data_IF_199142637435
#
_entry.id   IF_199142637435
#
_cell.length_a   1.000
_cell.length_b   1.000
_cell.length_c   1.000
_cell.angle_alpha   90.00
_cell.angle_beta   90.00
_cell.angle_gamma   90.00
#
_symmetry.space_group_name_H-M   'P 1'
#
loop_
_entity.id
_entity.type
_entity.pdbx_description
1 polymer ?
#
# COMPACT_ATOMS: atom_id res chain seq x y z
N UNK A 1 5.19 -39.32 17.57
CA UNK A 1 6.32 -38.54 17.64
C UNK A 1 6.49 -37.88 15.89
N UNK A 2 5.98 -36.84 15.95
CA UNK A 2 5.12 -36.19 14.06
C UNK A 2 4.77 -34.65 14.72
N UNK A 3 4.83 -34.41 15.45
CA UNK A 3 4.05 -32.82 15.46
C UNK A 3 4.71 -31.54 15.31
N UNK A 4 6.34 -32.08 15.45
CA UNK A 4 7.23 -31.13 15.08
C UNK A 4 7.51 -30.62 13.81
N UNK A 5 6.80 -31.51 12.56
CA UNK A 5 7.65 -31.33 11.47
C UNK A 5 6.53 -30.24 10.77
N UNK A 6 5.47 -30.07 10.94
CA UNK A 6 4.16 -29.79 10.50
C UNK A 6 4.31 -28.11 11.38
N UNK A 7 4.54 -27.65 12.18
CA UNK A 7 4.87 -26.35 12.65
C UNK A 7 5.79 -25.59 11.76
N UNK A 8 6.81 -26.22 11.47
CA UNK A 8 8.36 -25.81 10.78
C UNK A 8 7.78 -25.34 9.79
N UNK A 9 7.06 -26.33 8.74
CA UNK A 9 6.25 -26.01 7.45
C UNK A 9 5.35 -24.57 7.08
N UNK A 10 4.82 -24.58 7.97
CA UNK A 10 3.78 -23.81 8.18
C UNK A 10 4.89 -22.21 8.50
N UNK A 11 5.28 -22.44 9.16
CA UNK A 11 6.63 -20.82 9.51
C UNK A 11 7.04 -20.51 8.31
N UNK A 12 7.99 -21.53 7.50
CA UNK A 12 8.23 -21.37 6.67
C UNK A 12 7.74 -20.58 5.37
N UNK A 13 6.55 -21.12 5.44
CA UNK A 13 5.24 -20.72 4.05
C UNK A 13 4.55 -19.46 4.57
N UNK A 14 4.74 -19.23 6.27
CA UNK A 14 4.06 -17.50 6.30
C UNK A 14 5.65 -16.62 6.20
N UNK A 15 6.76 -17.10 6.54
CA UNK A 15 8.12 -16.31 6.10
C UNK A 15 8.07 -16.25 4.53
N UNK A 16 8.20 -17.05 3.99
CA UNK A 16 8.36 -16.58 2.12
C UNK A 16 7.10 -15.77 1.62
N UNK A 17 5.82 -15.98 2.51
CA UNK A 17 4.77 -15.12 2.14
C UNK A 17 4.80 -13.51 2.82
N UNK A 18 5.44 -13.33 3.80
CA UNK A 18 6.39 -12.20 4.20
C UNK A 18 6.82 -11.66 3.50
N UNK A 19 8.27 -12.16 2.95
CA UNK A 19 9.43 -11.84 2.17
C UNK A 19 8.69 -11.50 0.91
N UNK A 20 7.64 -12.53 0.17
CA UNK A 20 7.34 -11.79 -1.29
C UNK A 20 6.60 -10.60 -0.88
N UNK A 21 5.18 -10.42 0.33
CA UNK A 21 4.80 -9.39 0.66
C UNK A 21 5.65 -7.81 0.92
N UNK A 22 6.64 -7.82 1.22
CA UNK A 22 7.68 -7.30 1.47
C UNK A 22 8.45 -6.95 0.04
N UNK A 23 8.52 -7.39 -0.70
CA UNK A 23 9.33 -7.05 -2.42
C UNK A 23 8.20 -6.29 -3.23
N UNK A 24 7.01 -6.40 -2.96
CA UNK A 24 6.39 -5.69 -3.63
C UNK A 24 5.71 -4.83 -2.88
N UNK A 25 5.37 -4.86 -1.46
CA UNK A 25 5.34 -2.93 -0.69
C UNK A 25 6.54 -2.67 -0.49
N UNK A 26 7.68 -2.92 -1.25
CA UNK A 26 8.77 -1.99 -0.67
C UNK A 26 9.22 -2.19 1.30
N UNK A 27 9.70 -0.65 1.12
CA UNK A 27 10.36 -0.66 2.79
C UNK A 27 9.06 -0.30 3.53
N UNK A 28 7.72 -0.53 3.33
CA UNK A 28 6.27 -0.26 3.85
C UNK A 28 6.69 -1.80 5.52
N UNK A 29 6.69 -2.84 4.79
CA UNK A 29 7.54 -3.69 5.99
C UNK A 29 8.85 -4.24 6.45
N UNK A 30 8.91 -4.05 7.37
CA UNK A 30 10.07 -4.50 8.18
C UNK A 30 10.93 -5.05 8.02
N UNK A 31 12.17 -5.34 8.23
CA UNK A 31 13.31 -6.20 7.62
C UNK A 31 13.54 -7.13 8.96
N UNK A 32 13.15 -8.58 8.56
CA UNK A 32 12.26 -9.77 9.49
C UNK A 32 13.62 -10.50 9.14
N UNK A 33 14.37 -11.10 9.89
CA UNK A 33 15.53 -12.52 9.30
C UNK A 33 14.69 -13.95 9.33
N UNK A 34 13.46 -14.20 10.49
CA UNK A 34 13.44 -15.47 10.31
C UNK A 34 11.88 -15.27 10.39
N UNK A 35 10.66 -16.51 10.08
CA UNK A 35 9.69 -16.96 10.21
C UNK A 35 8.76 -16.76 12.14
N UNK A 36 9.63 -17.20 13.15
CA UNK A 36 10.20 -16.57 14.14
C UNK A 36 9.81 -15.35 14.85
N UNK A 37 10.49 -14.60 14.48
CA UNK A 37 10.99 -12.98 14.63
C UNK A 37 9.43 -12.32 14.01
N UNK A 38 9.05 -13.25 12.87
CA UNK A 38 8.17 -12.68 12.27
C UNK A 38 6.49 -12.53 13.53
N UNK A 39 6.32 -13.83 13.83
CA UNK A 39 5.42 -14.52 14.36
C UNK A 39 5.51 -13.45 16.00
N UNK A 40 6.44 -13.56 16.30
CA UNK A 40 7.22 -12.57 17.12
C UNK A 40 6.90 -11.34 17.24
N UNK A 41 6.96 -10.73 16.23
CA UNK A 41 6.37 -9.34 16.28
C UNK A 41 5.16 -8.74 15.75
N UNK A 42 4.69 -9.85 15.92
CA UNK A 42 2.87 -9.99 15.42
C UNK A 42 2.41 -9.89 16.67
N UNK A 43 2.55 -10.65 17.59
CA UNK A 43 2.21 -11.27 18.84
C UNK A 43 2.37 -10.10 19.81
N UNK A 44 3.75 -9.49 19.71
CA UNK A 44 3.81 -8.46 20.59
C UNK A 44 3.64 -6.99 20.38
N UNK A 45 3.20 -7.18 18.92
CA UNK A 45 2.94 -6.17 18.29
C UNK A 45 1.34 -5.80 18.83
N UNK A 46 0.75 -7.04 18.65
CA UNK A 46 -1.20 -7.00 18.69
C UNK A 46 -1.39 -7.13 20.40
N UNK A 47 -0.31 -7.29 21.31
CA UNK A 47 -0.70 -7.47 22.97
C UNK A 47 -1.17 -6.06 22.97
N UNK A 48 -1.32 -4.83 23.01
CA UNK A 48 -1.69 -3.90 23.96
C UNK A 48 -2.93 -3.90 23.42
N UNK A 49 -3.63 -4.51 21.74
CA UNK A 49 -4.78 -4.29 21.58
C UNK A 49 -5.44 -5.28 22.29
N UNK A 50 -4.79 -6.01 22.14
CA UNK A 50 -5.59 -7.26 23.10
C UNK A 50 -5.97 -7.25 24.87
N UNK A 51 -5.14 -6.20 24.92
CA UNK A 51 -4.80 -5.94 26.54
C UNK A 51 -6.66 -5.06 27.05
N UNK A 52 -6.66 -3.70 25.79
CA UNK A 52 -7.42 -3.27 26.03
C UNK A 52 -8.50 -4.18 25.84
N UNK A 53 -8.86 -4.67 24.45
CA UNK A 53 -9.97 -5.23 24.41
C UNK A 53 -10.61 -6.57 25.35
N UNK A 54 -9.59 -6.97 26.35
CA UNK A 54 -9.51 -7.76 27.18
C UNK A 54 -10.57 -7.59 28.67
N UNK A 55 -9.66 -6.09 29.17
CA UNK A 55 -10.47 -4.90 29.70
C UNK A 55 -11.66 -4.43 28.96
N UNK A 56 -11.80 -4.13 28.07
CA UNK A 56 -13.16 -3.62 27.50
C UNK A 56 -14.33 -4.68 27.68
N UNK A 57 -13.76 -5.92 27.48
CA UNK A 57 -14.76 -6.95 27.57
C UNK A 57 -15.39 -7.59 29.17
N UNK A 58 -14.21 -7.42 29.58
CA UNK A 58 -14.93 -8.00 31.12
C UNK A 58 -15.15 -6.37 31.80
N UNK A 59 -15.00 -5.51 31.53
CA UNK A 59 -15.75 -4.07 31.62
C UNK A 59 -17.38 -4.42 31.17
N UNK A 60 -17.65 -4.37 30.07
CA UNK A 60 -18.75 -5.04 29.54
C UNK A 60 -19.96 -5.90 30.31
N UNK A 61 -18.93 -7.08 30.26
CA UNK A 61 -19.43 -8.51 30.52
C UNK A 61 -18.98 -9.41 31.98
N UNK A 62 -18.70 -8.51 33.13
CA UNK A 62 -17.83 -9.47 34.31
C UNK A 62 -16.85 -10.67 33.75
N UNK A 63 -16.83 -10.77 32.48
CA UNK A 63 -15.73 -11.79 31.75
C UNK A 63 -14.56 -12.13 32.25
N UNK A 64 -13.45 -12.87 33.33
CA UNK A 64 -12.67 -12.84 33.83
C UNK A 64 -11.21 -12.78 32.32
N UNK A 65 -10.78 -11.87 32.63
CA UNK A 65 -9.71 -11.64 31.24
C UNK A 65 -8.81 -12.36 30.96
N UNK A 66 -7.96 -12.92 30.35
CA UNK A 66 -7.24 -14.21 29.92
C UNK A 66 -5.78 -14.02 31.20
N UNK A 67 -5.51 -14.87 31.96
CA UNK A 67 -4.21 -14.36 32.56
C UNK A 67 -3.15 -13.83 31.77
N UNK A 68 -2.49 -14.56 30.69
CA UNK A 68 -1.47 -13.93 29.70
C UNK A 68 -1.16 -12.89 29.27
N UNK A 69 -2.55 -12.42 28.84
CA UNK A 69 -2.76 -10.67 28.54
C UNK A 69 -2.81 -9.70 29.92
N UNK A 70 -2.98 -10.20 30.89
CA UNK A 70 -3.13 -9.30 32.09
C UNK A 70 -1.54 -9.03 32.75
N UNK A 71 -0.43 -9.81 32.66
CA UNK A 71 0.59 -9.61 32.57
C UNK A 71 1.57 -8.83 32.31
N UNK A 72 1.54 -7.83 33.42
CA UNK A 72 2.27 -6.72 33.16
C UNK A 72 4.59 -6.97 33.56
N UNK A 73 4.72 -7.53 32.19
CA UNK A 73 6.44 -7.53 32.33
C UNK A 73 6.93 -8.14 31.07
N UNK A 74 7.03 -7.22 29.96
CA UNK A 74 8.08 -7.50 29.49
C UNK A 74 8.70 -5.86 28.83
N UNK A 75 9.28 -5.58 29.53
CA UNK A 75 10.39 -4.73 28.89
C UNK A 75 11.38 -5.21 27.93
N UNK A 76 10.63 -4.68 26.59
CA UNK A 76 11.58 -4.59 25.87
C UNK A 76 12.53 -4.32 25.52
N UNK A 77 13.44 -4.98 26.29
CA UNK A 77 14.90 -4.76 26.00
C UNK A 77 15.61 -5.46 25.11
N UNK A 78 15.19 -4.43 24.07
CA UNK A 78 15.92 -4.56 22.22
C UNK A 78 15.29 -4.19 21.63
N UNK A 79 16.50 -3.26 20.65
CA UNK A 79 16.02 -2.65 19.28
C UNK A 79 15.43 -3.45 18.33
N UNK A 80 14.46 -3.91 18.41
CA UNK A 80 13.65 -4.69 17.68
C UNK A 80 12.36 -3.59 16.66
N UNK A 81 11.81 -4.07 16.20
CA UNK A 81 10.45 -3.26 15.16
C UNK A 81 9.59 -3.78 16.30
N UNK A 82 9.42 -2.25 16.59
CA UNK A 82 7.56 -2.52 17.23
C UNK A 82 7.17 -2.07 16.40
N UNK A 83 5.65 -3.08 15.92
CA UNK A 83 4.71 -2.37 15.68
C UNK A 83 3.44 -1.59 16.54
N UNK A 84 3.74 -0.43 15.87
CA UNK A 84 3.52 0.99 16.65
C UNK A 84 1.77 0.76 16.43
N UNK A 85 1.12 0.93 17.71
CA UNK A 85 -0.62 0.72 17.21
C UNK A 85 -1.04 2.28 18.45
N UNK A 86 -2.16 2.87 17.99
CA UNK A 86 -3.15 2.63 16.58
C UNK A 86 -2.16 2.71 14.80
N UNK A 87 -2.12 1.69 14.02
CA UNK A 87 -1.79 2.14 13.07
C UNK A 87 -2.29 2.83 12.21
N UNK A 88 -1.47 3.54 11.57
CA UNK A 88 -1.85 4.46 10.89
C UNK A 88 -2.79 4.28 9.81
N UNK A 89 -4.23 4.55 9.32
CA UNK A 89 -4.97 4.12 7.95
C UNK A 89 -3.86 4.66 6.83
N UNK A 90 -3.69 3.63 5.64
CA UNK A 90 -3.65 4.16 4.56
C UNK A 90 -3.95 5.19 4.00
N UNK A 91 -3.08 6.36 3.66
CA UNK A 91 -3.44 7.79 3.21
C UNK A 91 -3.35 8.15 1.64
N UNK A 92 -4.03 8.58 1.41
CA UNK A 92 -3.58 9.58 0.02
C UNK A 92 -2.41 10.77 0.32
N UNK A 93 -1.74 10.74 -0.41
CA UNK A 93 -0.99 12.22 -0.35
C UNK A 93 -1.54 13.35 -0.23
N UNK A 94 -1.23 14.24 0.89
CA UNK A 94 -2.11 15.74 0.70
C UNK A 94 -1.45 16.68 -0.96
N UNK A 95 -2.77 16.83 -1.45
CA UNK A 95 -2.40 17.29 -2.35
C UNK A 95 -2.47 19.04 -2.15
N UNK A 96 -1.88 19.62 -2.58
CA UNK A 96 -1.50 21.40 -2.05
C UNK A 96 -3.18 21.96 -2.41
N UNK A 97 -3.54 23.13 -1.49
CA UNK A 97 -4.67 23.83 -1.92
C UNK A 97 -4.91 24.20 -3.33
N UNK A 98 -3.63 25.12 -3.50
CA UNK A 98 -3.72 25.66 -5.18
C UNK A 98 -2.83 24.31 -6.05
N UNK A 99 -3.64 24.29 -7.20
CA UNK A 99 -3.60 23.58 -7.86
C UNK A 99 -2.65 23.83 -8.95
N UNK A 100 -2.43 25.09 -9.01
CA UNK A 100 -1.15 25.38 -9.60
C UNK A 100 0.00 25.12 -9.06
N UNK A 101 0.51 24.53 -7.91
CA UNK A 101 1.73 24.27 -7.61
C UNK A 101 1.81 22.63 -8.12
N UNK A 102 1.11 22.09 -7.99
CA UNK A 102 0.79 20.96 -8.76
C UNK A 102 1.12 21.01 -10.46
N UNK A 103 0.79 22.29 -11.19
CA UNK A 103 0.52 22.07 -12.53
C UNK A 103 2.12 22.45 -12.61
N UNK A 104 2.54 23.57 -12.11
CA UNK A 104 4.05 23.81 -11.69
C UNK A 104 5.31 22.21 -11.83
N UNK A 105 4.89 21.57 -11.13
CA UNK A 105 5.77 20.47 -10.31
C UNK A 105 5.67 20.09 -11.86
N UNK A 106 4.13 19.33 -12.49
CA UNK A 106 4.33 18.44 -13.41
C UNK A 106 4.94 19.24 -14.63
N UNK A 107 5.26 20.44 -15.00
CA UNK A 107 5.45 20.93 -16.54
C UNK A 107 6.71 21.22 -16.18
N UNK A 108 7.51 21.25 -14.71
CA UNK A 108 9.03 21.46 -14.63
C UNK A 108 9.66 20.33 -14.71
N UNK A 109 8.73 18.64 -14.48
CA UNK A 109 9.16 17.59 -14.37
C UNK A 109 9.79 16.90 -15.86
N UNK A 110 11.43 16.62 -15.58
CA UNK A 110 11.90 16.15 -16.74
C UNK A 110 12.36 14.38 -16.49
N UNK A 111 11.95 14.05 -17.43
CA UNK A 111 12.63 12.50 -17.79
C UNK A 111 13.66 12.35 -17.43
N UNK A 112 13.66 11.18 -15.79
CA UNK A 112 15.32 11.00 -15.52
C UNK A 112 15.74 9.67 -16.66
N UNK A 113 15.27 9.33 -17.47
CA UNK A 113 15.79 7.89 -18.20
C UNK A 113 15.57 9.27 -19.67
N UNK A 114 15.12 10.12 -20.28
CA UNK A 114 15.37 10.74 -21.77
C UNK A 114 16.38 11.70 -21.42
N UNK A 115 17.69 11.78 -20.53
CA UNK A 115 18.39 12.52 -20.83
C UNK A 115 17.89 14.24 -20.05
N UNK A 116 17.09 14.36 -19.52
CA UNK A 116 16.64 15.81 -19.28
C UNK A 116 15.57 16.25 -20.05
N UNK A 117 15.13 15.76 -21.19
CA UNK A 117 13.59 16.29 -21.90
C UNK A 117 13.09 15.99 -20.78
N UNK A 118 11.89 16.92 -21.22
CA UNK A 118 10.58 17.76 -20.55
C UNK A 118 9.60 16.21 -20.97
N UNK A 119 8.55 15.99 -19.52
CA UNK A 119 8.20 14.23 -20.06
C UNK A 119 6.68 15.03 -21.09
N UNK A 120 6.34 14.19 -21.89
CA UNK A 120 5.15 14.76 -22.61
C UNK A 120 3.67 14.64 -21.88
N UNK A 121 3.86 13.55 -20.80
CA UNK A 121 2.56 13.62 -19.66
C UNK A 121 3.32 12.71 -18.51
N UNK A 122 3.69 13.63 -17.67
CA UNK A 122 3.91 13.85 -16.33
C UNK A 122 2.66 13.30 -15.22
N UNK A 123 3.17 12.16 -14.30
CA UNK A 123 1.76 11.94 -13.64
C UNK A 123 2.17 11.60 -12.30
N UNK A 124 1.73 11.96 -11.26
CA UNK A 124 1.74 11.99 -9.73
C UNK A 124 0.73 10.84 -9.28
N UNK A 125 1.66 9.79 -8.91
CA UNK A 125 1.40 8.94 -7.56
C UNK A 125 0.50 9.21 -6.90
N UNK A 126 -1.29 9.32 -6.28
CA UNK A 126 -1.42 9.69 -4.87
C UNK A 126 -0.86 8.68 -3.98
N UNK A 127 -0.62 7.41 -4.08
CA UNK A 127 0.09 6.79 -2.91
C UNK A 127 1.04 7.46 -2.27
N UNK A 128 2.23 8.10 -2.79
CA UNK A 128 3.50 8.25 -2.72
C UNK A 128 4.05 9.29 -2.58
N UNK A 129 3.37 10.46 -3.96
CA UNK A 129 3.45 11.55 -4.45
C UNK A 129 5.06 11.75 -5.67
N UNK A 130 5.02 10.82 -6.11
CA UNK A 130 5.99 10.51 -6.85
C UNK A 130 5.31 10.84 -8.53
N UNK A 131 6.26 11.83 -8.96
CA UNK A 131 6.35 11.68 -10.56
C UNK A 131 6.51 11.11 -11.38
N UNK A 132 5.87 10.40 -12.53
CA UNK A 132 6.32 9.70 -13.38
C UNK A 132 6.11 10.00 -15.16
N UNK A 133 6.82 9.43 -15.91
CA UNK A 133 6.00 9.34 -17.34
C UNK A 133 5.06 7.84 -17.17
N UNK A 134 4.27 8.77 -17.88
CA UNK A 134 2.98 8.36 -18.25
C UNK A 134 2.51 7.85 -19.82
N UNK A 135 1.96 6.76 -20.36
CA UNK A 135 1.67 7.19 -21.97
C UNK A 135 2.90 7.71 -22.41
N UNK A 136 3.73 7.14 -22.36
CA UNK A 136 5.02 7.22 -22.70
C UNK A 136 6.07 6.00 -22.93
N UNK A 137 6.72 5.74 -24.05
CA UNK A 137 8.05 4.25 -23.91
C UNK A 137 9.30 4.52 -23.42
N UNK A 138 9.63 6.08 -22.84
CA UNK A 138 11.05 6.34 -22.61
C UNK A 138 11.48 5.82 -20.89
N UNK A 139 10.34 5.34 -19.91
CA UNK A 139 10.77 5.24 -19.23
C UNK A 139 10.00 3.41 -18.88
N UNK A 140 9.91 2.97 -20.27
CA UNK A 140 9.41 1.11 -19.95
C UNK A 140 10.48 0.77 -19.37
N UNK A 141 10.06 -0.79 -18.97
CA UNK A 141 10.71 -1.48 -17.74
C UNK A 141 9.97 -2.76 -17.87
N UNK A 142 10.78 -3.92 -18.09
CA UNK A 142 10.43 -5.26 -18.47
C UNK A 142 10.02 -5.94 -17.24
N UNK A 143 8.87 -5.78 -16.88
CA UNK A 143 8.18 -7.06 -15.42
C UNK A 143 7.40 -8.32 -15.31
N UNK A 144 7.95 -9.22 -15.53
CA UNK A 144 7.43 -10.56 -15.63
C UNK A 144 7.47 -10.80 -16.79
N UNK A 145 8.58 -10.47 -17.61
CA UNK A 145 8.46 -11.06 -18.97
C UNK A 145 7.98 -9.81 -20.10
N UNK A 146 7.39 -9.27 -19.77
CA UNK A 146 6.28 -8.05 -20.42
C UNK A 146 6.86 -6.45 -20.24
N UNK A 147 7.17 -6.32 -21.27
CA UNK A 147 7.35 -4.26 -21.67
C UNK A 147 6.93 -3.18 -20.67
N UNK A 148 6.17 -3.01 -19.43
CA UNK A 148 5.35 -2.00 -18.88
C UNK A 148 5.81 -0.45 -18.88
N UNK A 149 5.33 0.44 -18.78
CA UNK A 149 5.01 1.57 -18.68
C UNK A 149 5.77 1.52 -16.96
N UNK A 150 6.18 3.19 -17.01
CA UNK A 150 6.84 3.50 -15.69
C UNK A 150 5.55 3.59 -14.44
N UNK A 151 4.22 4.01 -14.54
CA UNK A 151 3.19 3.74 -14.17
C UNK A 151 2.81 2.69 -13.80
N UNK A 152 2.54 1.39 -14.30
CA UNK A 152 2.52 0.56 -14.15
C UNK A 152 3.51 -0.26 -13.74
N UNK A 153 5.09 -0.24 -13.94
CA UNK A 153 6.10 -0.48 -13.55
C UNK A 153 6.08 -0.18 -11.40
N UNK A 154 5.79 1.06 -11.47
CA UNK A 154 5.46 1.83 -10.02
C UNK A 154 4.44 1.10 -9.15
N UNK A 155 3.31 0.70 -9.55
CA UNK A 155 2.75 -0.06 -9.06
C UNK A 155 3.07 -1.59 -7.85
N UNK A 156 4.08 -2.18 -8.80
CA UNK A 156 4.47 -3.72 -8.28
C UNK A 156 5.43 -3.31 -6.86
N UNK A 157 5.74 -1.81 -6.88
CA UNK A 157 6.74 -1.43 -5.67
C UNK A 157 5.91 -0.59 -4.92
N UNK A 158 4.58 0.36 -5.66
CA UNK A 158 4.33 1.38 -4.75
C UNK A 158 2.38 0.73 -4.97
N UNK A 159 1.46 0.93 -3.92
CA UNK A 159 0.67 0.48 -3.95
C UNK A 159 0.06 -0.71 -3.91
N UNK A 160 0.77 -1.90 -3.89
CA UNK A 160 0.67 -3.47 -3.82
C UNK A 160 -0.25 -4.14 -5.23
N UNK A 161 0.31 -3.16 -5.85
CA UNK A 161 -0.48 -3.66 -7.30
C UNK A 161 -0.92 -2.74 -8.02
N UNK A 162 -1.76 -1.46 -6.81
CA UNK A 162 -2.74 -0.82 -7.46
C UNK A 162 -2.31 0.50 -7.60
N UNK A 163 -2.51 0.80 -8.88
CA UNK A 163 -2.08 2.66 -8.94
C UNK A 163 -3.51 3.76 -8.59
N UNK A 164 -3.05 4.59 -7.96
CA UNK A 164 -3.96 5.76 -8.50
C UNK A 164 -2.95 7.00 -8.48
N UNK A 165 -3.87 7.58 -10.04
CA UNK A 165 -2.50 8.35 -10.63
C UNK A 165 -3.30 9.56 -10.65
N UNK A 166 -3.06 11.02 -10.52
CA UNK A 166 -3.23 12.14 -10.81
C UNK A 166 -2.43 12.92 -12.02
N UNK A 167 -2.99 12.84 -13.42
CA UNK A 167 -2.76 13.83 -14.75
C UNK A 167 -2.87 14.96 -14.38
N UNK A 168 -2.41 15.69 -14.98
CA UNK A 168 -3.02 17.43 -15.19
C UNK A 168 -3.93 17.22 -16.28
N UNK A 169 -5.30 17.77 -16.28
CA UNK A 169 -6.22 17.63 -17.01
C UNK A 169 -7.22 19.33 -17.46
N UNK A 170 -8.20 18.97 -18.01
CA UNK A 170 -9.39 19.83 -17.87
C UNK A 170 -10.37 19.71 -17.12
N UNK A 171 -11.17 20.31 -16.26
CA UNK A 171 -10.56 21.93 -15.90
C UNK A 171 -8.93 21.53 -14.30
N UNK A 172 -8.54 22.57 -15.51
CA UNK A 172 -7.49 22.80 -14.31
C UNK A 172 -7.48 23.36 -13.05
N UNK A 173 -8.22 22.33 -11.88
CA UNK A 173 -8.40 22.81 -11.06
C UNK A 173 -8.87 21.35 -10.33
N UNK A 174 -8.39 21.34 -9.00
CA UNK A 174 -8.55 20.05 -8.18
C UNK A 174 -10.38 20.09 -7.54
N UNK A 175 -11.06 19.40 -7.96
CA UNK A 175 -12.49 19.22 -6.96
C UNK A 175 -12.58 18.35 -6.13
N UNK A 176 -11.92 19.03 -4.49
CA UNK A 176 -11.93 18.09 -3.36
C UNK A 176 -12.73 16.99 -2.97
N UNK A 177 -14.17 17.78 -3.34
CA UNK A 177 -15.18 16.45 -2.63
C UNK A 177 -14.71 15.20 -3.38
N UNK A 178 -14.64 15.45 -4.86
CA UNK A 178 -14.47 14.00 -5.53
C UNK A 178 -12.84 13.57 -5.36
N UNK A 179 -11.80 14.22 -4.62
CA UNK A 179 -10.59 13.72 -3.87
C UNK A 179 -11.02 12.88 -3.01
N UNK A 180 -11.44 13.79 -1.99
CA UNK A 180 -12.24 13.05 -0.58
C UNK A 180 -13.02 11.69 -0.81
N UNK A 181 -13.85 11.67 -1.96
CA UNK A 181 -14.72 10.18 -2.57
C UNK A 181 -13.70 9.40 -2.73
N UNK A 182 -12.54 9.84 -3.60
CA UNK A 182 -11.34 8.44 -3.86
C UNK A 182 -10.31 8.30 -2.57
N UNK A 183 -10.32 9.37 -1.94
CA UNK A 183 -10.03 8.50 -0.27
C UNK A 183 -10.64 7.55 0.63
N UNK A 184 -11.88 8.17 0.70
CA UNK A 184 -13.28 7.21 1.24
C UNK A 184 -13.04 6.24 0.46
N UNK A 185 -13.00 5.56 -1.00
CA UNK A 185 -12.86 4.51 -1.16
C UNK A 185 -11.86 3.70 -1.12
N UNK A 186 -10.37 4.34 -1.27
CA UNK A 186 -9.02 4.23 -0.86
C UNK A 186 -9.24 3.30 0.64
N UNK A 187 -9.79 4.04 1.14
CA UNK A 187 -9.79 3.42 3.16
C UNK A 187 -10.76 2.37 2.89
N UNK A 188 -11.78 2.16 2.10
CA UNK A 188 -12.95 1.47 2.09
C UNK A 188 -12.76 0.33 1.47
N UNK A 189 -11.30 -0.04 0.45
CA UNK A 189 -10.89 -1.34 -0.33
C UNK A 189 -11.82 -1.15 -1.30
N UNK A 190 -12.80 -0.23 -1.46
CA UNK A 190 -13.88 -0.06 -2.45
C UNK A 190 -13.72 0.45 -3.93
N UNK A 191 -12.77 1.00 -4.59
CA UNK A 191 -11.98 1.07 -5.79
C UNK A 191 -12.18 0.08 -7.03
N UNK A 192 -11.48 -1.05 -6.61
CA UNK A 192 -11.44 -2.03 -7.94
C UNK A 192 -13.02 -2.41 -7.21
N UNK A 193 -14.17 -2.63 -6.96
CA UNK A 193 -16.18 -2.81 -6.83
C UNK A 193 -16.17 -1.59 -7.99
N UNK A 194 -15.94 -0.39 -7.31
CA UNK A 194 -16.50 0.58 -8.12
C UNK A 194 -15.91 0.63 -9.68
N UNK A 195 -14.55 0.24 -10.01
CA UNK A 195 -14.63 0.41 -11.49
C UNK A 195 -14.77 -0.90 -12.14
N UNK A 196 -14.98 -2.03 -11.72
CA UNK A 196 -15.69 -3.45 -12.18
C UNK A 196 -17.38 -2.75 -12.50
N UNK A 197 -18.17 -2.05 -11.30
CA UNK A 197 -19.46 -1.80 -11.95
C UNK A 197 -19.34 -1.09 -13.03
N UNK A 198 -18.41 0.03 -13.43
CA UNK A 198 -18.24 1.01 -14.06
C UNK A 198 -17.95 0.52 -15.62
N UNK A 199 -17.09 -0.61 -15.28
CA UNK A 199 -16.92 -1.27 -16.41
C UNK A 199 -17.95 -2.26 -17.06
N UNK A 200 -18.53 -2.68 -16.56
CA UNK A 200 -20.08 -3.34 -16.75
C UNK A 200 -20.98 -2.29 -17.34
N UNK A 201 -21.32 -1.24 -16.66
CA UNK A 201 -22.28 -0.06 -16.77
C UNK A 201 -21.82 0.36 -18.07
N UNK A 202 -20.86 0.12 -18.63
CA UNK A 202 -20.20 1.03 -19.69
C UNK A 202 -19.42 -0.12 -20.98
N UNK A 203 -20.15 -0.62 -21.53
CA UNK A 203 -19.58 -1.27 -23.20
C UNK A 203 -18.41 -0.84 -23.73
N UNK A 204 -18.85 0.37 -23.28
CA UNK A 204 -17.94 1.24 -24.32
C UNK A 204 -16.26 1.69 -23.63
N UNK A 205 -16.16 1.55 -22.34
CA UNK A 205 -15.08 1.48 -21.20
C UNK A 205 -14.08 0.04 -21.29
N UNK A 206 -14.42 -0.68 -22.48
CA UNK A 206 -13.69 -1.92 -22.86
C UNK A 206 -12.61 -1.75 -24.35
N UNK A 207 -11.80 -0.81 -24.30
CA UNK A 207 -10.73 -1.15 -24.85
C UNK A 207 -9.52 -0.24 -24.59
N UNK A 208 -9.42 -1.03 -23.38
CA UNK A 208 -7.69 -1.12 -22.60
C UNK A 208 -7.47 -2.46 -23.32
N UNK A 209 -6.79 -2.68 -24.38
CA UNK A 209 -6.55 -4.47 -24.82
C UNK A 209 -5.37 -4.97 -24.13
N UNK A 210 -5.74 -5.32 -23.32
CA UNK A 210 -4.45 -5.97 -22.22
C UNK A 210 -3.90 -7.07 -22.70
N UNK A 211 -3.86 -7.29 -24.00
CA UNK A 211 -2.84 -8.06 -24.86
C UNK A 211 -1.67 -7.60 -25.33
N UNK A 212 -1.44 -5.93 -24.90
CA UNK A 212 -0.74 -5.63 -25.78
C UNK A 212 0.26 -4.42 -24.47
N UNK A 213 -0.06 -4.97 -23.47
CA UNK A 213 0.68 -4.11 -22.07
C UNK A 213 1.56 -4.89 -21.63
#
# INVERSE_FOLDING_TARGET
MDQDSIGSEEEELTFQLYNTLRKHLGGVLPDVTSGWQLLHCIKVGMLPFLRSAALFFHYLNSTTPPADLLGVRQQLQGGGIIIRFPRESNRLIRLPEDYSVLINQASSFTCPRSGGDKSRAPTLCLVCGSLLCSQSYCCQTEVDGEDVGACTAHTFTCGAGLGLFLRRGNPLHLCLERYQKIERLWHQHGIAEVIGHAQEANQTLVTIDWQHL
#
